data_IF_603539670711
#
_entry.id   IF_603539670711
#
_cell.length_a   1.000
_cell.length_b   1.000
_cell.length_c   1.000
_cell.angle_alpha   90.00
_cell.angle_beta   90.00
_cell.angle_gamma   90.00
#
_symmetry.space_group_name_H-M   'P 1'
#
loop_
_entity.id
_entity.type
_entity.pdbx_description
1 polymer ?
#
# COMPACT_ATOMS: atom_id res chain seq x y z
N UNK A 1 90.66 -13.57 -4.45
CA UNK A 1 90.16 -15.13 -4.42
C UNK A 1 89.19 -14.14 -2.96
N UNK A 2 88.33 -14.31 -3.31
CA UNK A 2 87.30 -14.54 -1.62
C UNK A 2 85.66 -14.69 -1.91
N UNK A 3 85.15 -15.87 -2.48
CA UNK A 3 83.18 -15.50 -3.03
C UNK A 3 82.71 -15.17 -1.71
N UNK A 4 81.34 -14.08 -1.97
CA UNK A 4 80.45 -14.05 -0.86
C UNK A 4 79.40 -14.11 -1.36
N UNK A 5 78.61 -15.03 -1.06
CA UNK A 5 77.40 -15.89 -1.27
C UNK A 5 76.08 -14.84 -1.56
N UNK A 6 75.30 -14.89 -2.58
CA UNK A 6 74.05 -14.12 -2.57
C UNK A 6 73.45 -15.12 -1.78
N UNK A 7 72.51 -14.89 -0.52
CA UNK A 7 71.21 -15.16 -0.17
C UNK A 7 70.03 -14.62 -0.31
N UNK A 8 69.46 -15.29 -1.69
CA UNK A 8 68.26 -14.34 -1.89
C UNK A 8 67.09 -15.06 -1.12
N UNK A 9 66.96 -14.08 -0.38
CA UNK A 9 65.43 -13.95 0.57
C UNK A 9 64.06 -13.91 -0.20
N UNK A 10 63.71 -14.26 -1.17
CA UNK A 10 62.34 -14.28 -1.81
C UNK A 10 61.24 -14.14 -0.39
N UNK A 11 60.59 -12.93 0.39
CA UNK A 11 59.57 -13.16 0.90
C UNK A 11 58.29 -12.83 -0.37
N UNK A 12 57.89 -14.55 -0.40
CA UNK A 12 56.53 -14.80 -0.60
C UNK A 12 55.44 -14.21 -0.06
N UNK A 13 55.15 -12.59 0.10
CA UNK A 13 53.84 -12.26 0.52
C UNK A 13 52.42 -12.98 0.01
N UNK A 14 52.37 -13.81 0.56
CA UNK A 14 51.19 -14.49 0.08
C UNK A 14 49.80 -13.51 0.56
N UNK A 15 49.08 -12.78 -0.69
CA UNK A 15 47.92 -12.40 -0.57
C UNK A 15 47.08 -13.28 -0.36
N UNK A 16 46.46 -13.19 0.65
CA UNK A 16 45.05 -13.94 0.99
C UNK A 16 43.87 -13.18 0.08
N UNK A 17 43.70 -13.27 -0.70
CA UNK A 17 42.56 -12.93 -0.99
C UNK A 17 41.54 -12.69 0.05
N UNK A 18 41.04 -11.90 0.49
CA UNK A 18 39.82 -12.87 1.32
C UNK A 18 38.88 -12.34 0.35
N UNK A 19 38.12 -13.53 -0.45
CA UNK A 19 37.41 -13.86 -0.93
C UNK A 19 36.19 -13.34 -0.30
N UNK A 20 35.54 -12.10 -0.25
CA UNK A 20 34.54 -11.56 0.10
C UNK A 20 33.44 -12.06 -0.26
N UNK A 21 33.13 -13.24 -0.19
CA UNK A 21 31.87 -14.32 -0.54
C UNK A 21 30.86 -13.24 0.03
N UNK A 22 30.69 -12.40 -1.14
CA UNK A 22 29.44 -11.35 -1.03
C UNK A 22 28.74 -12.39 -1.08
N UNK A 23 27.58 -12.67 0.00
CA UNK A 23 26.52 -13.51 0.43
C UNK A 23 25.56 -12.23 -0.63
N UNK A 24 25.47 -12.92 -2.10
CA UNK A 24 24.19 -11.85 -2.73
C UNK A 24 23.01 -12.64 -1.63
N UNK A 25 22.46 -12.07 -0.82
CA UNK A 25 20.73 -12.11 -0.32
C UNK A 25 20.66 -12.47 -1.68
N UNK A 26 19.94 -13.89 -1.84
CA UNK A 26 19.17 -14.03 -2.58
C UNK A 26 18.13 -13.85 -2.37
N UNK A 27 17.56 -12.19 -2.42
CA UNK A 27 15.99 -11.79 -2.72
C UNK A 27 15.05 -12.20 -3.54
N UNK A 28 15.05 -13.65 -2.85
CA UNK A 28 14.64 -14.37 -4.57
C UNK A 28 13.50 -13.66 -4.62
N UNK A 29 13.21 -13.36 -6.08
CA UNK A 29 12.14 -12.33 -6.45
C UNK A 29 10.85 -13.10 -6.03
N UNK A 30 10.07 -12.15 -5.27
CA UNK A 30 8.60 -12.40 -4.59
C UNK A 30 7.89 -11.83 -6.05
N UNK A 31 7.64 -12.95 -6.90
CA UNK A 31 6.79 -12.57 -7.80
C UNK A 31 5.60 -12.84 -6.86
N UNK A 32 4.57 -11.85 -6.68
CA UNK A 32 3.43 -11.56 -6.51
C UNK A 32 2.45 -13.13 -6.46
N UNK A 33 3.17 -13.67 -5.06
CA UNK A 33 2.71 -15.22 -4.98
C UNK A 33 1.13 -15.04 -5.53
N UNK A 34 0.73 -16.07 -6.23
CA UNK A 34 -0.79 -16.25 -6.22
C UNK A 34 -1.60 -16.26 -4.88
N UNK A 35 -2.40 -15.58 -5.22
CA UNK A 35 -3.11 -14.91 -3.52
C UNK A 35 -3.61 -16.33 -2.92
N UNK A 36 -3.13 -16.36 -1.88
CA UNK A 36 -3.48 -17.42 -0.82
C UNK A 36 -4.84 -18.14 -0.75
N UNK A 37 -4.85 -19.36 -0.93
CA UNK A 37 -6.48 -19.45 -0.42
C UNK A 37 -6.68 -19.49 1.24
N UNK A 38 -7.76 -18.31 0.95
CA UNK A 38 -8.21 -18.28 2.71
C UNK A 38 -9.85 -18.78 2.90
N UNK A 39 -10.00 -19.81 2.46
CA UNK A 39 -11.47 -20.81 2.83
C UNK A 39 -11.01 -20.91 4.58
N UNK A 40 -10.15 -21.27 5.11
CA UNK A 40 -9.80 -21.82 6.50
C UNK A 40 -9.98 -20.19 7.46
N UNK A 41 -9.52 -19.38 6.60
CA UNK A 41 -9.41 -18.26 7.63
C UNK A 41 -10.53 -17.25 7.63
N UNK A 42 -11.33 -17.76 6.69
CA UNK A 42 -13.14 -16.82 7.04
C UNK A 42 -14.36 -17.56 7.60
N UNK A 43 -15.28 -17.14 7.66
CA UNK A 43 -16.52 -17.55 7.91
C UNK A 43 -17.41 -16.30 7.09
N UNK A 44 -19.03 -16.90 7.83
CA UNK A 44 -20.05 -15.84 7.29
C UNK A 44 -20.08 -15.18 6.14
N UNK A 45 -20.00 -13.72 6.22
CA UNK A 45 -20.53 -13.65 4.39
C UNK A 45 -19.06 -12.88 3.85
N UNK A 46 -17.64 -12.72 4.61
CA UNK A 46 -16.71 -13.54 4.11
C UNK A 46 -16.57 -14.52 2.71
N UNK A 47 -16.39 -16.00 3.68
CA UNK A 47 -16.70 -17.22 3.11
C UNK A 47 -17.44 -17.44 1.46
N UNK A 48 -18.62 -17.02 1.94
CA UNK A 48 -20.01 -16.40 0.57
C UNK A 48 -19.15 -15.77 -0.40
N UNK A 49 -18.21 -14.47 0.01
CA UNK A 49 -17.81 -13.99 -1.11
C UNK A 49 -16.16 -14.31 -1.64
N UNK A 50 -16.14 -15.61 -1.54
CA UNK A 50 -14.97 -16.42 -2.39
C UNK A 50 -15.44 -16.94 -4.30
N UNK A 51 -14.68 -16.50 -4.41
CA UNK A 51 -14.51 -17.54 -6.09
C UNK A 51 -14.15 -19.00 -5.72
N UNK A 52 -13.64 -20.18 -6.74
CA UNK A 52 -13.84 -21.33 -6.86
C UNK A 52 -12.21 -21.51 -6.90
N UNK A 53 -11.43 -20.58 -6.47
CA UNK A 53 -10.40 -20.47 -6.09
C UNK A 53 -9.52 -20.14 -4.77
N UNK A 54 -11.01 -19.41 -4.32
CA UNK A 54 -10.85 -19.72 -2.51
C UNK A 54 -10.28 -17.81 -2.46
N UNK A 55 -10.25 -17.02 -3.57
CA UNK A 55 -10.06 -15.48 -3.48
C UNK A 55 -11.15 -14.75 -3.01
N UNK A 56 -11.46 -13.62 -2.91
CA UNK A 56 -11.83 -12.64 -2.49
C UNK A 56 -12.93 -12.19 -4.18
N UNK A 57 -14.26 -12.15 -3.96
CA UNK A 57 -15.03 -11.58 -5.09
C UNK A 57 -15.33 -9.66 -5.17
N UNK A 58 -14.39 -8.98 -5.24
CA UNK A 58 -14.55 -7.91 -4.40
C UNK A 58 -15.69 -6.86 -5.40
N UNK A 59 -16.67 -6.00 -4.58
CA UNK A 59 -17.50 -5.33 -5.25
C UNK A 59 -17.40 -4.69 -6.22
N UNK A 60 -17.82 -4.63 -7.87
CA UNK A 60 -17.73 -3.81 -8.43
C UNK A 60 -18.08 -2.52 -8.13
N UNK A 61 -17.34 -1.39 -8.11
CA UNK A 61 -17.55 -0.18 -8.28
C UNK A 61 -19.21 0.41 -8.66
N UNK A 62 -19.57 1.56 -8.04
CA UNK A 62 -20.87 2.05 -8.68
C UNK A 62 -20.63 2.48 -10.51
N UNK A 63 -21.81 2.67 -11.15
CA UNK A 63 -21.94 3.53 -12.35
C UNK A 63 -21.23 4.50 -12.18
N UNK A 64 -20.86 5.52 -11.18
CA UNK A 64 -20.18 6.89 -11.26
C UNK A 64 -18.86 6.82 -10.86
N UNK A 65 -18.49 5.78 -11.11
CA UNK A 65 -17.15 5.31 -10.62
C UNK A 65 -16.26 4.97 -11.55
N UNK A 66 -14.90 4.91 -11.98
CA UNK A 66 -14.09 4.24 -13.35
C UNK A 66 -14.24 2.36 -12.61
N UNK A 67 -14.68 1.67 -13.37
CA UNK A 67 -14.23 0.29 -13.67
C UNK A 67 -12.42 0.41 -13.57
N UNK A 68 -12.02 -1.24 -12.47
CA UNK A 68 -11.09 -1.72 -13.05
C UNK A 68 -10.16 -1.70 -13.91
N UNK A 69 -10.17 -1.92 -15.45
CA UNK A 69 -9.87 -1.79 -16.26
C UNK A 69 -9.30 -0.39 -16.81
N UNK A 70 -10.48 0.30 -16.91
CA UNK A 70 -10.52 1.77 -17.34
C UNK A 70 -9.01 2.55 -15.73
N UNK A 71 -9.68 2.44 -14.89
CA UNK A 71 -8.34 2.69 -13.70
C UNK A 71 -7.11 2.20 -14.45
N UNK A 72 -6.74 0.55 -14.73
CA UNK A 72 -5.33 0.58 -15.54
C UNK A 72 -4.88 1.03 -16.39
N UNK A 73 -5.80 0.97 -16.92
CA UNK A 73 -5.31 2.27 -18.59
C UNK A 73 -4.91 3.36 -18.27
N UNK A 74 -5.56 4.30 -17.77
CA UNK A 74 -4.99 5.38 -17.43
C UNK A 74 -4.05 5.94 -16.46
N UNK A 75 -3.83 4.75 -15.69
CA UNK A 75 -2.86 4.52 -14.54
C UNK A 75 -1.53 4.28 -15.88
N UNK A 76 -1.69 3.41 -16.58
CA UNK A 76 -0.55 3.15 -17.58
C UNK A 76 -0.01 4.08 -18.52
N UNK A 77 -1.09 4.70 -19.15
CA UNK A 77 -0.57 6.07 -20.09
C UNK A 77 -0.53 7.38 -19.14
N UNK A 78 -0.46 7.23 -18.05
CA UNK A 78 -0.15 8.55 -16.95
C UNK A 78 1.21 8.25 -16.68
N UNK A 79 1.97 6.49 -16.34
CA UNK A 79 3.35 6.73 -15.76
C UNK A 79 4.10 6.55 -17.15
N UNK A 80 3.26 6.01 -18.11
CA UNK A 80 4.55 6.15 -19.28
C UNK A 80 4.52 7.71 -20.01
N UNK A 81 3.64 8.30 -19.12
CA UNK A 81 3.70 10.00 -19.76
C UNK A 81 4.82 10.98 -18.83
N UNK A 82 4.08 10.95 -17.84
CA UNK A 82 4.63 11.84 -16.42
C UNK A 82 5.80 10.89 -15.94
N UNK A 83 6.31 9.90 -15.76
CA UNK A 83 6.47 9.35 -14.92
C UNK A 83 7.94 9.35 -15.24
N UNK A 84 8.76 8.95 -16.64
CA UNK A 84 9.66 9.62 -16.82
C UNK A 84 10.62 10.82 -16.22
N UNK A 85 9.81 11.56 -15.70
CA UNK A 85 10.40 12.67 -15.33
C UNK A 85 10.71 12.22 -12.95
N UNK A 86 10.29 11.15 -13.29
CA UNK A 86 10.73 10.55 -11.68
C UNK A 86 11.18 9.68 -11.94
N UNK A 87 11.78 8.84 -13.10
CA UNK A 87 12.75 7.73 -12.83
C UNK A 87 13.87 7.70 -11.95
N UNK A 88 14.50 9.07 -12.08
CA UNK A 88 15.34 9.36 -11.32
C UNK A 88 15.14 9.21 -9.96
N UNK A 89 14.10 9.87 -9.04
CA UNK A 89 13.38 9.32 -7.69
C UNK A 89 13.50 7.74 -7.46
N UNK A 90 12.19 7.51 -8.88
CA UNK A 90 12.09 5.90 -8.42
C UNK A 90 13.61 4.76 -8.57
N UNK A 91 14.48 5.27 -9.38
CA UNK A 91 15.60 4.13 -8.86
C UNK A 91 16.63 4.60 -7.60
N UNK A 92 16.49 5.74 -6.85
CA UNK A 92 17.02 6.07 -5.80
C UNK A 92 16.54 5.27 -4.72
N UNK A 93 14.65 5.40 -4.68
CA UNK A 93 14.04 4.66 -4.02
C UNK A 93 14.01 3.25 -3.75
N UNK A 94 14.01 2.99 -4.85
CA UNK A 94 13.83 1.14 -4.93
C UNK A 94 15.31 0.69 -4.99
N UNK A 95 15.70 1.23 -5.38
CA UNK A 95 17.59 0.66 -5.62
C UNK A 95 18.02 -0.24 -7.09
N UNK A 96 16.85 -0.09 -7.61
CA UNK A 96 16.72 -1.09 -9.05
C UNK A 96 16.90 -0.01 -10.22
N UNK A 97 18.07 -0.26 -11.27
CA UNK A 97 17.89 0.18 -12.28
C UNK A 97 17.03 -0.15 -13.62
N UNK A 98 15.95 0.02 -13.86
CA UNK A 98 15.44 -0.46 -14.96
C UNK A 98 14.80 1.14 -15.81
N UNK A 99 14.30 0.47 -17.10
CA UNK A 99 13.96 1.27 -18.04
C UNK A 99 11.97 1.53 -17.77
N UNK A 100 11.69 2.64 -17.98
CA UNK A 100 10.07 2.61 -17.42
C UNK A 100 9.48 2.58 -18.51
N UNK A 101 9.52 2.10 -19.78
CA UNK A 101 8.83 1.59 -20.71
C UNK A 101 8.97 0.30 -20.69
N UNK A 102 9.47 -0.66 -19.96
CA UNK A 102 9.32 -1.91 -19.33
C UNK A 102 8.06 -2.54 -18.09
N UNK A 103 8.03 -1.46 -18.00
CA UNK A 103 6.81 -1.54 -16.44
C UNK A 103 5.96 -2.01 -16.77
N UNK A 104 5.03 -2.89 -16.60
CA UNK A 104 3.24 -2.98 -16.71
C UNK A 104 2.52 -3.11 -15.38
N UNK A 105 1.64 -3.25 -15.89
CA UNK A 105 0.39 -3.35 -14.50
C UNK A 105 0.53 -4.99 -14.39
N UNK A 106 1.17 -4.37 -12.48
CA UNK A 106 1.01 -6.25 -12.32
C UNK A 106 -0.04 -6.60 -10.95
N UNK A 107 -1.05 -7.40 -11.30
CA UNK A 107 -1.87 -7.98 -10.35
C UNK A 107 -3.60 -7.46 -10.81
N UNK A 108 -4.16 -7.53 -9.81
CA UNK A 108 -5.29 -6.60 -9.40
C UNK A 108 -5.40 -5.10 -9.39
N UNK A 109 -5.96 -4.17 -9.71
CA UNK A 109 -5.91 -2.77 -9.17
C UNK A 109 -7.26 -3.01 -8.14
N UNK A 110 -6.71 -1.98 -6.90
CA UNK A 110 -7.85 -2.27 -5.62
C UNK A 110 -8.12 -0.78 -5.66
N UNK A 111 -9.67 -0.82 -5.35
CA UNK A 111 -10.51 0.64 -4.89
C UNK A 111 -10.02 0.33 -3.47
N UNK A 112 -9.48 1.63 -2.87
CA UNK A 112 -9.92 2.46 -1.75
C UNK A 112 -11.18 2.93 -1.55
N UNK A 113 -11.89 2.91 -0.42
CA UNK A 113 -12.37 3.42 0.05
C UNK A 113 -12.59 4.85 0.97
N UNK A 114 -13.32 6.21 0.59
CA UNK A 114 -12.70 7.44 1.34
C UNK A 114 -12.87 7.56 2.91
N UNK A 115 -12.19 7.81 4.00
CA UNK A 115 -12.64 8.12 4.99
C UNK A 115 -13.72 9.19 4.95
N UNK A 116 -13.95 10.06 3.91
CA UNK A 116 -14.84 11.38 4.16
C UNK A 116 -15.97 10.90 3.72
N UNK A 117 -17.09 11.86 4.24
CA UNK A 117 -18.19 12.10 3.00
C UNK A 117 -18.00 12.31 1.70
N UNK A 118 -19.05 12.15 0.95
CA UNK A 118 -19.16 12.52 -0.37
C UNK A 118 -19.33 14.23 -0.34
N UNK A 119 -17.88 15.15 -0.42
CA UNK A 119 -18.19 16.63 -0.24
C UNK A 119 -19.11 17.30 -1.25
N UNK A 120 -20.86 17.30 -0.68
CA UNK A 120 -22.08 17.54 -1.52
C UNK A 120 -21.46 18.93 -1.90
N UNK A 121 -21.70 19.78 -3.02
CA UNK A 121 -21.08 21.06 -3.10
C UNK A 121 -19.82 21.16 -3.38
N UNK A 122 -18.82 20.30 -3.31
CA UNK A 122 -17.76 20.67 -2.66
C UNK A 122 -16.87 20.78 -4.56
N UNK A 123 -15.78 21.36 -5.14
CA UNK A 123 -15.14 21.63 -6.00
C UNK A 123 -14.53 20.05 -6.74
N UNK A 124 -15.20 20.03 -8.33
CA UNK A 124 -14.09 18.46 -8.45
C UNK A 124 -12.64 18.22 -7.99
N UNK A 125 -12.36 19.10 -8.00
CA UNK A 125 -11.02 18.35 -7.75
C UNK A 125 -10.46 17.93 -6.03
N UNK A 126 -11.64 18.74 -5.58
CA UNK A 126 -11.62 18.43 -3.70
C UNK A 126 -12.53 16.86 -4.07
N UNK A 127 -13.17 16.82 -4.50
CA UNK A 127 -14.08 15.25 -4.65
C UNK A 127 -13.15 14.52 -5.32
N UNK A 128 -12.36 14.73 -6.26
CA UNK A 128 -10.98 13.89 -6.65
C UNK A 128 -10.26 13.32 -5.57
N UNK A 129 -9.38 14.29 -4.97
CA UNK A 129 -8.68 14.44 -3.82
C UNK A 129 -8.51 13.94 -2.67
N UNK A 130 -9.99 13.99 -2.27
CA UNK A 130 -10.63 13.48 -0.90
C UNK A 130 -11.78 12.11 -1.48
N UNK A 131 -11.94 11.66 -2.61
CA UNK A 131 -12.59 10.73 -2.86
C UNK A 131 -12.37 9.23 -3.19
N UNK A 132 -12.66 8.24 -3.40
CA UNK A 132 -11.91 6.99 -3.68
C UNK A 132 -11.05 6.94 -4.63
N UNK A 133 -9.83 6.46 -4.52
CA UNK A 133 -9.17 6.16 -5.22
C UNK A 133 -8.65 4.42 -6.04
N UNK A 134 -8.56 4.45 -7.16
CA UNK A 134 -8.06 3.21 -7.59
C UNK A 134 -6.10 2.78 -7.33
N UNK A 135 -6.03 2.13 -6.80
CA UNK A 135 -4.25 1.59 -6.54
C UNK A 135 -3.69 0.46 -8.42
N UNK A 136 -2.78 0.39 -8.63
CA UNK A 136 -2.98 0.15 -10.02
C UNK A 136 -0.79 -0.13 -9.27
N UNK A 137 -0.31 -1.29 -9.55
CA UNK A 137 0.65 -1.39 -8.98
C UNK A 137 1.48 -1.96 -10.26
N UNK A 138 2.85 -1.60 -10.74
CA UNK A 138 3.32 -1.73 -11.79
C UNK A 138 4.76 -2.57 -11.24
N UNK A 139 5.39 -3.31 -12.48
CA UNK A 139 5.97 -4.47 -12.21
C UNK A 139 6.98 -3.94 -13.37
N UNK A 140 8.40 -4.71 -12.90
CA UNK A 140 9.28 -5.26 -13.99
C UNK A 140 8.71 -6.74 -14.08
N UNK A 141 10.05 -7.29 -15.26
CA UNK A 141 10.23 -8.51 -15.91
C UNK A 141 9.93 -9.17 -14.51
N UNK A 142 9.89 -10.77 -14.60
CA UNK A 142 10.04 -11.28 -13.41
C UNK A 142 9.23 -10.72 -12.02
N UNK A 143 8.25 -10.10 -12.21
CA UNK A 143 6.64 -9.50 -11.49
C UNK A 143 7.74 -8.59 -10.15
N UNK A 144 8.54 -7.79 -10.45
CA UNK A 144 9.15 -6.93 -9.22
C UNK A 144 8.30 -5.81 -9.09
N UNK A 145 7.63 -5.01 -8.34
CA UNK A 145 6.68 -4.36 -8.26
C UNK A 145 7.63 -2.89 -8.02
N UNK A 146 7.62 -1.89 -9.10
CA UNK A 146 8.28 -1.06 -8.70
C UNK A 146 8.15 0.74 -8.41
N UNK A 147 6.62 0.54 -8.70
CA UNK A 147 5.60 1.73 -8.76
C UNK A 147 4.01 1.47 -8.07
N UNK A 148 3.56 2.43 -7.03
CA UNK A 148 1.82 2.00 -7.01
C UNK A 148 1.24 3.46 -7.72
N UNK A 149 0.48 3.81 -8.42
CA UNK A 149 0.02 4.75 -9.40
C UNK A 149 -1.84 4.81 -8.40
N UNK A 150 -1.89 5.77 -7.70
CA UNK A 150 -3.11 5.89 -7.44
C UNK A 150 -4.05 7.04 -8.66
N UNK A 151 -5.48 6.44 -9.16
CA UNK A 151 -6.01 6.81 -9.84
C UNK A 151 -7.21 7.61 -8.99
N UNK A 152 -7.82 8.74 -8.93
CA UNK A 152 -9.24 8.97 -8.93
C UNK A 152 -10.61 8.56 -9.31
N UNK A 153 -11.12 6.97 -8.83
CA UNK A 153 -12.00 6.63 -9.07
C UNK A 153 -13.63 7.77 -9.68
N UNK A 154 -12.70 8.81 -9.29
CA UNK A 154 -14.34 10.16 -9.89
C UNK A 154 -13.57 10.52 -11.16
N UNK A 155 -12.33 10.11 -11.80
CA UNK A 155 -11.43 11.07 -13.18
C UNK A 155 -12.26 10.10 -14.39
N UNK A 156 -13.63 10.61 -14.54
CA UNK A 156 -14.32 9.43 -15.88
C UNK A 156 -13.80 10.88 -16.95
N UNK A 157 -14.04 11.84 -17.12
CA UNK A 157 -13.87 12.69 -18.29
C UNK A 157 -12.68 12.19 -19.10
N UNK A 158 -11.54 11.58 -18.02
CA UNK A 158 -10.56 11.36 -18.37
C UNK A 158 -10.02 9.91 -19.86
N UNK A 159 -11.36 9.37 -19.69
CA UNK A 159 -11.61 7.86 -20.38
C UNK A 159 -11.76 8.53 -21.93
N UNK A 160 -10.41 7.66 -22.54
CA UNK A 160 -10.34 7.90 -23.90
C UNK A 160 -10.10 8.98 -24.28
N UNK A 161 -9.37 9.83 -23.25
CA UNK A 161 -8.21 10.79 -24.02
C UNK A 161 -7.03 10.35 -23.46
N UNK A 162 -6.03 10.86 -24.90
CA UNK A 162 -4.56 10.45 -25.29
C UNK A 162 -3.68 11.86 -24.42
N UNK A 163 -3.77 11.05 -22.92
CA UNK A 163 -2.91 11.62 -21.62
C UNK A 163 -1.35 12.52 -22.35
N UNK A 164 -0.59 12.06 -23.29
CA UNK A 164 0.20 12.54 -23.93
C UNK A 164 -0.31 14.07 -24.46
N UNK A 165 -1.10 14.63 -25.00
CA UNK A 165 -1.52 15.74 -25.50
C UNK A 165 -1.55 16.76 -24.30
N UNK A 166 -0.73 18.12 -24.35
CA UNK A 166 -0.75 18.68 -23.41
C UNK A 166 -2.00 19.42 -23.17
N UNK A 167 -3.16 19.28 -24.14
CA UNK A 167 -4.27 20.18 -23.80
C UNK A 167 -5.68 19.13 -22.91
N UNK A 168 -4.84 18.26 -22.33
CA UNK A 168 -5.60 17.02 -21.66
C UNK A 168 -4.89 17.78 -20.61
N UNK A 169 -5.90 18.29 -19.35
CA UNK A 169 -5.83 19.19 -18.05
C UNK A 169 -6.14 18.32 -16.90
N UNK A 170 -4.53 17.44 -16.77
CA UNK A 170 -5.16 16.76 -15.74
C UNK A 170 -4.95 17.09 -14.17
N UNK A 171 -6.15 17.16 -13.27
CA UNK A 171 -5.92 18.14 -12.23
C UNK A 171 -5.00 17.38 -11.17
N UNK A 172 -4.97 18.23 -10.26
CA UNK A 172 -4.22 18.21 -8.69
C UNK A 172 -5.79 16.85 -7.99
N UNK A 173 -5.18 15.50 -7.57
CA UNK A 173 -5.96 14.22 -7.01
C UNK A 173 -6.78 13.36 -8.07
N UNK A 174 -6.27 13.85 -9.45
CA UNK A 174 -6.87 12.79 -10.42
C UNK A 174 -5.74 11.80 -10.45
N UNK A 175 -4.09 11.82 -10.13
CA UNK A 175 -3.50 11.07 -9.82
C UNK A 175 -2.44 11.23 -8.83
N UNK A 176 -1.44 10.23 -8.08
CA UNK A 176 -0.43 10.32 -7.04
C UNK A 176 -0.22 8.86 -7.54
N UNK A 177 1.74 9.35 -7.18
CA UNK A 177 2.48 7.97 -7.74
C UNK A 177 3.18 7.91 -6.47
N UNK A 178 4.01 6.62 -6.07
CA UNK A 178 4.58 6.53 -5.17
C UNK A 178 5.70 5.61 -5.43
N UNK A 179 6.90 5.07 -5.34
CA UNK A 179 7.86 3.63 -5.37
C UNK A 179 7.87 3.00 -4.57
N UNK A 180 7.79 1.63 -5.15
CA UNK A 180 7.70 0.76 -3.98
C UNK A 180 9.01 0.68 -3.57
N UNK A 181 9.35 0.81 -2.61
CA UNK A 181 10.67 0.66 -1.76
C UNK A 181 10.59 -0.89 -1.35
N UNK A 182 12.31 -1.51 -1.32
CA UNK A 182 12.08 -2.92 -1.19
C UNK A 182 11.40 -3.41 0.38
N UNK A 183 11.78 -2.71 1.19
CA UNK A 183 10.65 -2.83 2.58
C UNK A 183 9.33 -2.52 2.40
N UNK A 184 8.73 -1.74 1.31
CA UNK A 184 7.56 -2.39 0.92
C UNK A 184 7.01 -3.11 0.01
N UNK A 185 8.09 -4.40 -0.03
CA UNK A 185 7.98 -5.47 -1.20
C UNK A 185 6.31 -6.59 -0.84
N UNK A 186 5.33 -5.78 -1.31
CA UNK A 186 3.95 -6.55 -1.43
C UNK A 186 3.26 -5.25 -0.70
N UNK A 187 3.32 -4.31 -0.53
CA UNK A 187 2.49 -3.39 -0.92
C UNK A 187 1.70 -2.68 -2.72
N UNK A 188 0.41 -2.68 -2.64
CA UNK A 188 -0.35 -2.63 -1.77
C UNK A 188 -0.86 -4.05 -1.17
N UNK A 189 -0.88 -4.85 0.03
CA UNK A 189 -1.10 -5.90 0.33
C UNK A 189 -2.42 -6.59 -0.63
N UNK A 190 -2.34 -7.65 -1.12
CA UNK A 190 -3.45 -8.07 -1.56
C UNK A 190 -5.01 -8.43 -0.04
N UNK A 191 -5.91 -8.42 -0.27
CA UNK A 191 -7.25 -9.00 1.08
C UNK A 191 -7.01 -10.11 1.10
N UNK A 192 -6.76 -11.02 0.31
CA UNK A 192 -6.01 -12.97 0.83
C UNK A 192 -5.10 -12.83 1.25
N UNK A 193 -4.02 -11.86 1.47
CA UNK A 193 -2.44 -11.76 2.32
C UNK A 193 -2.94 -11.68 3.21
N UNK A 194 -3.58 -10.07 3.67
CA UNK A 194 -4.12 -9.53 4.71
C UNK A 194 -4.80 -10.24 5.50
N UNK A 195 -5.61 -10.89 5.42
CA UNK A 195 -7.21 -11.73 5.81
C UNK A 195 -5.93 -12.59 6.63
N UNK A 196 -5.13 -13.79 5.98
CA UNK A 196 -4.38 -15.04 6.30
C UNK A 196 -3.45 -13.92 7.40
N UNK A 197 -2.82 -13.27 6.64
CA UNK A 197 -1.76 -12.72 8.62
C UNK A 197 -2.45 -12.75 9.32
N UNK A 198 -3.79 -11.56 9.32
CA UNK A 198 -4.36 -11.10 10.27
C UNK A 198 -5.29 -12.55 11.23
N UNK A 199 -5.62 -13.44 10.40
CA UNK A 199 -6.27 -14.57 10.79
C UNK A 199 -5.12 -15.32 11.70
N UNK A 200 -4.04 -15.61 11.29
CA UNK A 200 -2.89 -16.54 11.55
C UNK A 200 -2.35 -15.89 12.76
N UNK A 201 -2.31 -14.21 13.13
CA UNK A 201 -1.49 -13.60 14.01
C UNK A 201 -2.82 -13.91 15.26
N UNK A 202 -4.02 -13.74 15.08
CA UNK A 202 -5.21 -13.75 16.04
C UNK A 202 -5.40 -14.98 16.39
N UNK A 203 -5.12 -16.31 15.46
CA UNK A 203 -6.52 -17.43 15.80
C UNK A 203 -7.72 -16.83 15.50
N UNK A 204 -8.03 -16.12 14.95
CA UNK A 204 -9.44 -15.95 14.74
C UNK A 204 -10.14 -15.93 12.94
N UNK A 205 -11.40 -15.87 13.06
CA UNK A 205 -11.62 -16.05 11.43
C UNK A 205 -12.14 -14.43 10.94
N UNK A 206 -12.07 -14.28 9.36
CA UNK A 206 -12.77 -12.82 9.03
C UNK A 206 -14.17 -13.22 8.83
N UNK A 207 -14.72 -12.12 9.21
CA UNK A 207 -16.41 -12.60 9.42
C UNK A 207 -16.99 -11.97 7.94
N UNK A 208 -16.49 -10.96 7.51
CA UNK A 208 -16.78 -9.77 6.20
C UNK A 208 -16.33 -9.62 5.43
N UNK A 209 -16.36 -9.30 4.51
CA UNK A 209 -15.53 -9.00 3.04
C UNK A 209 -14.32 -7.66 3.30
N UNK A 210 -13.34 -7.69 3.43
CA UNK A 210 -12.03 -6.61 3.18
C UNK A 210 -12.56 -5.54 3.04
N UNK A 211 -12.15 -4.24 3.36
CA UNK A 211 -12.77 -2.68 2.88
C UNK A 211 -11.29 -2.04 2.83
N UNK A 212 -10.71 -1.59 1.63
CA UNK A 212 -9.65 -1.08 1.54
C UNK A 212 -9.83 0.64 1.89
N UNK A 213 -9.31 0.95 3.10
CA UNK A 213 -9.73 2.30 3.48
C UNK A 213 -8.81 3.29 2.61
N UNK A 214 -8.58 4.21 2.51
CA UNK A 214 -7.83 5.35 2.62
C UNK A 214 -7.51 6.02 4.12
N UNK A 215 -6.17 6.36 4.36
CA UNK A 215 -5.42 6.91 5.25
C UNK A 215 -6.47 8.60 5.26
N UNK A 216 -6.45 8.74 6.59
CA UNK A 216 -6.97 10.09 6.77
C UNK A 216 -5.53 11.13 6.00
N UNK A 217 -5.57 12.30 5.23
CA UNK A 217 -4.70 13.17 5.24
C UNK A 217 -3.92 13.53 6.08
N UNK A 218 -2.49 14.02 6.14
CA UNK A 218 -2.08 14.38 4.70
C UNK A 218 -1.55 13.30 4.17
N UNK A 219 -1.52 11.78 4.78
CA UNK A 219 -1.30 10.43 4.01
C UNK A 219 -1.79 10.04 2.93
N UNK A 220 -0.89 9.60 1.81
CA UNK A 220 -1.19 8.72 0.63
C UNK A 220 -2.22 7.99 0.42
N UNK A 221 -3.17 7.40 -0.81
CA UNK A 221 -3.83 6.44 -0.87
C UNK A 221 -2.83 4.91 -1.08
N UNK A 222 -1.40 5.25 -1.68
CA UNK A 222 -0.68 3.77 -1.04
C UNK A 222 -0.51 3.25 0.14
N UNK A 223 -0.79 4.27 0.96
CA UNK A 223 -0.52 3.46 2.64
C UNK A 223 -2.25 3.01 3.32
N UNK A 224 -3.43 3.15 2.38
CA UNK A 224 -4.23 2.20 2.31
C UNK A 224 -4.35 1.10 3.34
N UNK A 225 -5.36 0.95 4.49
CA UNK A 225 -5.79 -0.36 5.34
C UNK A 225 -6.42 -1.27 5.19
N UNK A 226 -6.45 -2.50 5.01
CA UNK A 226 -7.52 -3.30 4.91
C UNK A 226 -8.24 -3.07 6.25
N UNK A 227 -9.16 -2.79 6.48
CA UNK A 227 -10.60 -2.97 7.62
C UNK A 227 -10.76 -4.46 7.29
N UNK A 228 -10.65 -4.97 8.43
CA UNK A 228 -10.98 -6.69 8.98
C UNK A 228 -11.99 -6.42 10.25
N UNK A 229 -13.32 -7.51 10.13
CA UNK A 229 -13.92 -8.02 11.00
C UNK A 229 -13.79 -9.34 11.88
N UNK A 230 -13.47 -9.23 13.29
CA UNK A 230 -13.19 -11.05 13.21
C UNK A 230 -14.55 -11.72 13.95
N UNK A 231 -14.57 -13.15 13.57
CA UNK A 231 -15.59 -13.33 14.74
C UNK A 231 -16.10 -13.12 16.00
N UNK A 232 -14.55 -12.94 16.75
CA UNK A 232 -15.15 -12.98 18.09
C UNK A 232 -13.76 -11.47 18.19
N UNK A 233 -14.09 -10.74 19.40
CA UNK A 233 -13.23 -9.92 19.41
C UNK A 233 -11.45 -10.35 20.09
N UNK A 234 -10.79 -9.59 19.97
CA UNK A 234 -9.35 -9.50 20.70
C UNK A 234 -8.67 -8.55 21.40
N UNK A 235 -8.09 -8.60 22.49
CA UNK A 235 -7.33 -7.78 23.54
C UNK A 235 -6.02 -7.53 22.84
N UNK A 236 -6.07 -6.14 22.42
CA UNK A 236 -5.04 -5.48 21.85
C UNK A 236 -4.60 -4.34 22.71
N UNK A 237 -3.32 -3.84 22.71
CA UNK A 237 -2.45 -2.49 23.33
C UNK A 237 -2.52 -1.48 22.38
N UNK A 238 -2.63 -0.56 22.55
CA UNK A 238 -2.03 0.70 21.45
C UNK A 238 -0.76 1.04 21.55
N UNK A 239 -0.20 0.84 20.37
CA UNK A 239 1.72 1.17 20.67
C UNK A 239 1.76 2.57 21.13
N UNK A 240 1.02 3.77 20.96
CA UNK A 240 1.53 4.90 21.44
C UNK A 240 0.28 5.25 22.36
N UNK A 241 -0.90 4.70 22.73
CA UNK A 241 -1.45 5.04 24.04
C UNK A 241 -1.18 4.57 25.31
N UNK A 242 -0.83 3.47 24.81
CA UNK A 242 -0.66 2.11 25.92
C UNK A 242 -2.12 1.35 26.12
N UNK A 243 -3.27 1.82 25.82
CA UNK A 243 -4.36 1.57 25.99
C UNK A 243 -4.53 0.17 25.73
N UNK A 244 -5.28 -0.75 26.60
CA UNK A 244 -6.10 -2.41 26.14
C UNK A 244 -7.42 -2.12 25.62
N UNK A 245 -8.01 -2.38 24.35
CA UNK A 245 -9.24 -2.86 24.23
C UNK A 245 -9.43 -4.06 23.42
N UNK A 246 -10.81 -4.63 23.60
CA UNK A 246 -11.04 -5.47 23.03
C UNK A 246 -11.57 -5.15 21.82
N UNK A 247 -11.06 -5.30 20.64
CA UNK A 247 -11.37 -5.24 19.24
C UNK A 247 -11.99 -6.64 18.33
N UNK A 248 -12.97 -5.83 17.73
CA UNK A 248 -13.39 -7.13 16.75
C UNK A 248 -13.23 -6.59 15.48
N UNK A 249 -12.88 -5.21 15.39
CA UNK A 249 -12.48 -4.68 14.20
C UNK A 249 -11.07 -3.99 14.37
N UNK A 250 -10.42 -4.41 13.13
CA UNK A 250 -8.88 -4.02 12.95
C UNK A 250 -8.58 -3.60 11.85
N UNK A 251 -7.12 -2.92 11.47
CA UNK A 251 -6.57 -2.25 10.36
C UNK A 251 -5.66 -3.18 9.78
N UNK A 252 -5.55 -3.72 8.64
CA UNK A 252 -4.39 -4.11 8.01
C UNK A 252 -3.02 -3.47 7.19
N UNK A 253 -1.68 -3.33 7.23
CA UNK A 253 -1.19 -2.45 6.35
C UNK A 253 -0.20 -1.70 6.56
N UNK A 254 0.72 -1.24 5.54
CA UNK A 254 1.85 -0.92 5.87
C UNK A 254 1.86 0.27 6.90
N UNK A 255 2.61 0.08 8.11
CA UNK A 255 3.22 1.24 8.70
C UNK A 255 4.15 2.14 8.66
N UNK A 256 4.68 3.73 8.17
CA UNK A 256 5.50 3.90 8.36
C UNK A 256 6.46 4.08 8.77
N UNK A 257 5.88 4.31 10.44
CA UNK A 257 6.93 4.47 11.52
C UNK A 257 7.56 3.10 11.67
N UNK A 258 7.44 2.16 11.76
CA UNK A 258 7.49 1.24 11.95
C UNK A 258 8.28 0.12 10.61
N UNK A 259 7.88 1.06 9.31
CA UNK A 259 8.63 0.47 7.87
C UNK A 259 8.11 -1.24 7.84
N UNK A 260 7.33 -1.37 8.31
CA UNK A 260 6.53 -2.69 8.42
C UNK A 260 4.85 -2.87 8.31
N UNK A 261 4.10 -4.33 7.83
CA UNK A 261 2.82 -4.62 7.55
C UNK A 261 2.87 -4.12 9.31
N UNK A 262 1.37 -4.23 9.56
CA UNK A 262 1.49 -4.18 11.10
C UNK A 262 -0.55 -4.02 11.08
N UNK A 263 -0.45 -4.46 12.27
CA UNK A 263 -2.24 -4.23 12.70
C UNK A 263 -1.79 -3.08 13.50
N UNK A 264 -3.47 -2.13 13.50
CA UNK A 264 -3.91 -1.12 13.67
C UNK A 264 -5.19 -1.07 14.25
N UNK A 265 -5.89 -0.30 15.23
CA UNK A 265 -6.63 0.18 15.61
C UNK A 265 -7.28 1.64 15.35
N UNK A 266 -8.58 1.63 14.57
CA UNK A 266 -9.40 3.04 14.80
C UNK A 266 -8.87 3.61 16.27
N UNK A 267 -8.74 4.30 16.37
CA UNK A 267 -8.47 5.68 17.56
C UNK A 267 -9.66 6.49 16.83
N UNK A 268 -11.23 6.37 17.67
CA UNK A 268 -12.12 6.81 18.18
C UNK A 268 -12.07 8.09 18.32
N UNK A 269 -12.53 8.96 17.42
CA UNK A 269 -12.30 10.13 17.62
C UNK A 269 -13.16 11.24 18.73
N UNK A 270 -13.03 11.00 19.65
CA UNK A 270 -13.72 12.15 20.57
C UNK A 270 -14.65 13.47 19.32
N UNK A 271 -15.48 13.20 19.22
CA UNK A 271 -15.73 14.24 18.03
C UNK A 271 -15.49 15.58 18.07
N UNK A 272 -14.01 16.14 18.57
CA UNK A 272 -13.41 17.67 18.23
C UNK A 272 -14.34 18.49 16.97
N UNK A 273 -15.81 19.06 17.01
CA UNK A 273 -16.39 19.32 15.67
C UNK A 273 -16.37 20.52 15.30
N UNK A 274 -14.54 21.15 15.81
CA UNK A 274 -14.00 22.04 14.88
C UNK A 274 -12.36 21.27 14.33
N UNK A 275 -12.78 20.26 13.90
CA UNK A 275 -11.54 20.24 13.14
C UNK A 275 -11.55 20.63 11.61
N UNK A 276 -11.17 22.10 11.02
CA UNK A 276 -11.56 22.04 10.24
C UNK A 276 -9.82 22.26 9.30
N UNK A 277 -10.12 21.43 8.42
CA UNK A 277 -8.27 21.25 7.50
C UNK A 277 -8.19 21.81 6.34
N UNK A 278 -7.84 23.14 6.59
CA UNK A 278 -7.52 24.28 5.56
C UNK A 278 -6.40 23.94 4.57
N UNK A 279 -6.73 23.47 3.67
CA UNK A 279 -5.81 23.80 2.35
C UNK A 279 -5.82 24.75 1.93
N UNK A 280 -4.69 25.03 1.72
CA UNK A 280 -4.07 26.44 1.17
C UNK A 280 -3.85 26.22 -0.32
N UNK A 281 -4.69 26.84 -1.11
CA UNK A 281 -4.87 26.94 -2.28
C UNK A 281 -5.74 28.68 -2.74
N UNK A 282 -4.99 29.54 -2.38
CA UNK A 282 -5.84 30.80 -2.49
C UNK A 282 -7.57 30.82 -2.54
N UNK A 283 -7.75 30.58 -1.38
CA UNK A 283 -9.28 31.14 -1.08
C UNK A 283 -10.33 30.49 -1.72
N UNK A 284 -10.22 29.03 -1.41
CA UNK A 284 -11.67 28.20 -1.02
C UNK A 284 -11.73 27.99 0.24
N UNK A 285 -12.03 27.68 1.28
CA UNK A 285 -12.39 26.52 2.65
C UNK A 285 -13.03 25.21 2.07
N UNK A 286 -12.66 24.25 1.46
CA UNK A 286 -13.11 23.45 1.04
C UNK A 286 -12.89 22.38 2.75
N UNK A 287 -14.00 22.07 3.28
CA UNK A 287 -14.29 21.35 4.88
C UNK A 287 -14.98 20.35 4.01
N UNK A 288 -13.81 19.19 3.58
CA UNK A 288 -13.75 17.56 3.84
C UNK A 288 -14.33 17.09 4.95
N UNK A 289 -15.95 17.10 5.22
CA UNK A 289 -17.17 16.39 6.34
C UNK A 289 -16.58 15.23 6.30
N UNK A 290 -15.57 14.05 7.23
CA UNK A 290 -15.30 13.07 7.71
C UNK A 290 -16.69 12.13 7.69
N UNK A 291 -16.32 11.01 7.07
CA UNK A 291 -17.94 10.72 7.41
C UNK A 291 -17.45 9.49 9.40
N UNK A 292 -18.18 10.10 10.08
CA UNK A 292 -18.58 9.22 11.36
C UNK A 292 -18.53 8.01 11.40
N UNK A 293 -18.68 7.36 10.36
CA UNK A 293 -19.10 5.82 10.34
C UNK A 293 -17.26 5.27 10.51
N UNK A 294 -15.97 6.39 9.81
CA UNK A 294 -15.27 5.77 9.39
C UNK A 294 -13.93 6.63 10.44
N UNK A 295 -12.81 5.82 10.63
CA UNK A 295 -11.77 6.02 11.31
C UNK A 295 -11.07 7.65 11.27
N UNK A 296 -11.04 8.51 12.12
CA UNK A 296 -10.32 9.58 11.66
C UNK A 296 -8.69 9.42 12.00
N UNK A 297 -8.13 8.19 12.74
CA UNK A 297 -7.02 8.06 12.64
C UNK A 297 -6.87 6.56 12.81
N UNK A 298 -5.42 5.87 12.80
CA UNK A 298 -4.89 4.42 13.29
C UNK A 298 -3.87 4.91 13.98
N UNK A 299 -3.93 3.65 15.14
CA UNK A 299 -2.50 3.33 15.81
C UNK A 299 -2.48 2.28 16.00
N UNK A 300 -1.14 1.84 16.04
CA UNK A 300 -0.63 0.47 15.57
C UNK A 300 -0.71 -0.61 17.12
N UNK A 301 -1.11 -1.70 16.94
CA UNK A 301 -1.20 -2.49 18.13
C UNK A 301 -0.84 -3.63 18.37
N UNK A 302 -0.54 -4.63 19.73
CA UNK A 302 0.26 -5.09 19.99
C UNK A 302 -0.78 -6.18 20.86
N UNK A 303 -1.12 -7.51 20.17
CA UNK A 303 -1.62 -8.61 21.02
C UNK A 303 -1.85 -8.75 22.22
N UNK A 304 -2.65 -9.05 22.70
CA UNK A 304 -2.81 -9.50 24.11
C UNK A 304 -3.05 -10.76 24.11
N UNK A 305 -2.13 -11.52 24.83
CA UNK A 305 -2.10 -13.30 24.88
C UNK A 305 -3.20 -13.50 26.38
N UNK A 306 -4.04 -14.10 25.93
CA UNK A 306 -4.93 -14.46 27.20
C UNK A 306 -3.81 -15.22 28.43
N UNK A 307 -3.68 -14.89 29.10
CA UNK A 307 -2.57 -15.63 30.16
C UNK A 307 -1.21 -15.09 30.40
N UNK A 308 -1.06 -14.05 29.52
CA UNK A 308 0.44 -13.08 30.17
C UNK A 308 -0.17 -11.92 30.79
N UNK A 309 -0.13 -12.32 32.46
CA UNK A 309 -0.11 -11.67 33.00
C UNK A 309 1.29 -10.52 33.36
N UNK A 310 0.90 -9.66 33.35
CA UNK A 310 2.02 -8.29 33.15
C UNK A 310 3.66 -8.69 34.01
#
# INVERSE_FOLDING_TARGET
>A
MQRMTFCLMTSALAVASPYLSACTLDQGSVSPASAPAITAFVSGAALEALDARGRFVLRSPGRDTLSETQATALADAYLHTYGVMAVGRYRRETGVQFELAAARPCGPAYLTTSPYESVSGGSIQAQRYFGPHWLVTFCLAGNRPIVCVSVSALALELIGKDLRDPNVGIQPGDFREESIRPTMAGAPVSPELAVKTVAEMLDRRITTVPVLLQPPLPFISQLALWQVSLDRPVRVRGSRSGVDVDAQILFFGWDLSAQSMRLHRSLEFEERADSTIAVHAGVTRTVGVRNADLPGSFEPVTVMRAGAAP
#
